data_IF_727387303390
#
_entry.id   IF_727387303390
#
_cell.length_a   1.000
_cell.length_b   1.000
_cell.length_c   1.000
_cell.angle_alpha   90.00
_cell.angle_beta   90.00
_cell.angle_gamma   90.00
#
_symmetry.space_group_name_H-M   'P 1'
#
loop_
_entity.id
_entity.type
_entity.pdbx_description
1 polymer ?
#
# COMPACT_ATOMS: atom_id res chain seq x y z
N UNK A 1 -21.93 23.90 -56.89
CA UNK A 1 -21.59 24.63 -55.83
C UNK A 1 -21.09 23.20 -54.87
N UNK A 2 -19.99 23.05 -54.37
CA UNK A 2 -19.45 22.16 -53.78
C UNK A 2 -19.59 22.17 -51.94
N UNK A 3 -20.80 21.68 -51.12
CA UNK A 3 -20.89 21.35 -50.15
C UNK A 3 -19.67 20.66 -49.42
N UNK A 4 -18.49 21.26 -49.52
CA UNK A 4 -17.50 20.57 -48.15
C UNK A 4 -18.20 19.83 -47.36
N UNK A 5 -18.76 18.63 -46.39
CA UNK A 5 -19.46 18.19 -45.31
C UNK A 5 -17.63 18.20 -44.59
N UNK A 6 -17.57 19.26 -43.69
CA UNK A 6 -16.62 19.08 -42.49
C UNK A 6 -17.50 17.80 -41.72
N UNK A 7 -16.42 16.74 -41.75
CA UNK A 7 -16.72 15.69 -40.50
C UNK A 7 -16.33 16.79 -39.62
N UNK A 8 -17.32 17.05 -38.90
CA UNK A 8 -17.06 17.57 -37.19
C UNK A 8 -16.57 16.15 -36.34
N UNK A 9 -15.49 15.75 -35.97
CA UNK A 9 -15.38 14.56 -35.49
C UNK A 9 -15.27 14.84 -33.84
N UNK A 10 -16.77 15.30 -33.67
CA UNK A 10 -16.78 14.77 -32.31
C UNK A 10 -16.34 14.28 -31.19
N UNK A 11 -15.31 14.71 -30.15
CA UNK A 11 -14.57 14.18 -29.26
C UNK A 11 -14.24 12.83 -29.54
N UNK A 12 -13.05 12.45 -30.38
CA UNK A 12 -12.32 11.27 -29.65
C UNK A 12 -12.05 11.16 -28.58
N UNK A 13 -12.74 10.31 -27.76
CA UNK A 13 -12.52 9.84 -26.61
C UNK A 13 -10.43 9.10 -26.61
N UNK A 14 -10.13 9.75 -26.14
CA UNK A 14 -8.40 9.61 -26.17
C UNK A 14 -7.17 9.03 -25.06
N UNK A 15 -8.46 7.61 -24.91
CA UNK A 15 -8.11 6.32 -23.56
C UNK A 15 -6.24 6.40 -24.45
N UNK A 16 -5.67 6.86 -23.47
CA UNK A 16 -3.75 6.86 -24.03
C UNK A 16 -3.30 5.65 -23.12
N UNK A 17 -3.00 4.51 -23.95
CA UNK A 17 -2.04 3.11 -23.41
C UNK A 17 -0.88 3.86 -23.16
N UNK A 18 -0.55 2.55 -21.56
CA UNK A 18 0.56 3.00 -20.82
C UNK A 18 1.54 1.99 -21.28
N UNK A 19 2.25 1.83 -22.14
CA UNK A 19 3.35 1.06 -22.37
C UNK A 19 4.30 0.96 -20.82
N UNK A 20 4.75 -0.74 -20.75
CA UNK A 20 5.59 -1.38 -20.00
C UNK A 20 6.78 -0.39 -19.55
N UNK A 21 7.31 0.12 -18.05
CA UNK A 21 8.65 0.52 -18.16
C UNK A 21 9.05 0.21 -17.19
N UNK A 22 10.45 0.67 -17.13
CA UNK A 22 11.32 0.19 -15.58
C UNK A 22 10.90 0.80 -14.31
N UNK A 23 11.59 2.20 -14.24
CA UNK A 23 12.03 3.07 -13.22
C UNK A 23 10.43 4.44 -13.13
N UNK A 24 10.26 4.49 -13.81
CA UNK A 24 9.39 5.90 -13.52
C UNK A 24 8.48 6.40 -14.88
N UNK A 25 7.36 6.96 -15.14
CA UNK A 25 6.32 7.08 -15.80
C UNK A 25 6.02 8.38 -15.43
N UNK A 26 5.92 9.31 -16.25
CA UNK A 26 5.05 10.76 -15.70
C UNK A 26 3.93 10.70 -16.92
N UNK A 27 2.83 10.80 -16.90
CA UNK A 27 1.55 10.75 -17.12
C UNK A 27 0.99 12.36 -17.04
N UNK A 28 0.69 13.13 -18.68
CA UNK A 28 0.40 14.69 -18.65
C UNK A 28 -0.87 14.33 -19.25
N UNK A 29 -2.25 15.32 -19.40
CA UNK A 29 -3.23 15.76 -19.79
C UNK A 29 -3.35 17.03 -19.68
N UNK A 30 -4.14 17.51 -20.89
CA UNK A 30 -4.37 19.25 -21.16
C UNK A 30 -4.64 19.57 -19.56
N UNK A 31 -3.55 21.22 -19.73
CA UNK A 31 -3.89 21.97 -18.74
C UNK A 31 -5.78 22.09 -18.66
N UNK A 32 -6.40 22.32 -17.40
CA UNK A 32 -7.43 22.53 -16.82
C UNK A 32 -7.92 21.02 -16.92
N UNK A 33 -7.39 20.13 -16.92
CA UNK A 33 -8.00 18.50 -16.90
C UNK A 33 -7.03 17.93 -15.78
N UNK A 34 -7.76 16.79 -14.89
CA UNK A 34 -6.82 16.03 -13.90
C UNK A 34 -6.73 15.01 -14.88
N UNK A 35 -5.87 13.77 -14.46
CA UNK A 35 -5.34 12.64 -15.09
C UNK A 35 -6.41 11.30 -14.33
N UNK A 36 -6.85 10.55 -15.24
CA UNK A 36 -7.75 9.53 -14.73
C UNK A 36 -6.84 8.25 -15.16
N UNK A 37 -6.70 7.59 -14.22
CA UNK A 37 -5.36 6.26 -14.61
C UNK A 37 -6.44 5.07 -14.16
N UNK A 38 -6.77 4.40 -15.39
CA UNK A 38 -7.13 2.98 -15.07
C UNK A 38 -6.00 1.63 -15.12
N UNK A 39 -5.57 0.80 -14.33
CA UNK A 39 -4.57 -0.19 -14.08
C UNK A 39 -4.69 -1.12 -13.45
N UNK A 40 -4.24 -2.44 -13.44
CA UNK A 40 -3.93 -3.50 -12.67
C UNK A 40 -2.52 -3.77 -12.76
N UNK A 41 -1.69 -4.48 -11.59
CA UNK A 41 -0.51 -4.74 -11.93
C UNK A 41 -0.51 -6.16 -11.40
N UNK A 42 0.39 -7.33 -11.89
CA UNK A 42 0.91 -8.62 -11.99
C UNK A 42 2.55 -8.82 -12.52
N UNK A 43 2.30 -10.28 -11.41
CA UNK A 43 3.77 -10.45 -11.48
C UNK A 43 3.52 -12.05 -12.37
N UNK A 44 4.63 -12.49 -12.67
CA UNK A 44 4.15 -13.66 -13.17
C UNK A 44 4.16 -15.21 -12.46
N UNK A 45 3.09 -16.00 -12.54
CA UNK A 45 3.32 -16.93 -11.56
C UNK A 45 4.51 -17.96 -11.34
N UNK A 46 5.06 -17.90 -12.12
CA UNK A 46 6.47 -18.95 -11.80
C UNK A 46 7.56 -17.99 -11.29
N UNK A 47 7.45 -16.93 -10.84
CA UNK A 47 8.33 -16.23 -9.85
C UNK A 47 8.19 -16.18 -8.20
N UNK A 48 8.78 -16.66 -7.53
CA UNK A 48 8.83 -16.92 -6.71
C UNK A 48 8.90 -15.29 -5.33
N UNK A 49 8.38 -15.74 -4.20
CA UNK A 49 8.55 -14.68 -2.99
C UNK A 49 6.73 -13.67 -3.29
N UNK A 50 6.87 -12.98 -1.88
CA UNK A 50 5.94 -12.51 -1.67
C UNK A 50 5.67 -10.95 -2.26
N UNK A 51 5.52 -10.29 -3.17
CA UNK A 51 5.53 -9.14 -3.77
C UNK A 51 6.05 -7.50 -2.48
N UNK A 52 4.98 -7.54 -1.95
CA UNK A 52 4.69 -6.63 -0.54
C UNK A 52 5.37 -6.66 0.08
N UNK A 53 5.84 -7.76 0.40
CA UNK A 53 7.00 -8.46 2.20
C UNK A 53 8.33 -7.74 1.63
N UNK A 54 8.57 -8.16 -0.12
CA UNK A 54 9.30 -7.96 -0.52
C UNK A 54 9.82 -6.38 -1.24
N UNK A 55 8.90 -6.09 -0.78
CA UNK A 55 9.57 -4.11 -1.06
C UNK A 55 9.34 -3.74 -2.29
N UNK A 56 8.76 -4.58 -3.30
CA UNK A 56 8.02 -4.67 -4.65
C UNK A 56 6.56 -4.02 -4.88
N UNK A 57 6.63 -3.00 -5.65
CA UNK A 57 5.36 -1.65 -5.34
C UNK A 57 5.57 -0.91 -6.60
N UNK A 58 4.21 -0.51 -6.70
CA UNK A 58 4.02 0.62 -7.60
C UNK A 58 3.28 1.73 -6.80
N UNK A 59 4.48 2.63 -6.98
CA UNK A 59 3.88 3.83 -6.19
C UNK A 59 3.33 5.05 -7.72
N UNK A 60 2.40 5.92 -7.25
CA UNK A 60 1.41 6.80 -7.72
C UNK A 60 1.26 8.05 -7.44
N UNK A 61 1.77 9.65 -7.89
CA UNK A 61 1.89 10.35 -6.57
C UNK A 61 0.74 11.66 -7.84
N UNK A 62 0.65 12.60 -7.62
CA UNK A 62 -0.46 13.87 -7.89
C UNK A 62 0.26 14.44 -7.71
N UNK A 63 1.25 14.55 -9.66
CA UNK A 63 2.10 16.25 -9.73
C UNK A 63 3.19 14.86 -10.75
N UNK A 64 4.14 16.25 -10.68
CA UNK A 64 5.10 16.17 -11.58
C UNK A 64 6.17 14.94 -11.65
N UNK A 65 6.61 15.09 -10.38
CA UNK A 65 7.61 13.89 -9.73
C UNK A 65 7.92 13.26 -8.19
N UNK A 66 8.35 12.56 -7.55
CA UNK A 66 8.66 12.23 -6.66
C UNK A 66 8.28 13.01 -5.45
N UNK A 67 8.42 14.19 -5.32
CA UNK A 67 8.63 15.48 -4.13
C UNK A 67 6.74 15.42 -4.24
N UNK A 68 6.25 15.12 -5.21
CA UNK A 68 4.35 15.21 -5.13
C UNK A 68 3.75 14.42 -3.90
N UNK A 69 2.02 14.91 -3.65
CA UNK A 69 1.58 14.28 -3.14
C UNK A 69 1.42 12.61 -3.05
N UNK A 70 1.20 11.87 -2.34
CA UNK A 70 1.17 10.12 -2.68
C UNK A 70 -0.30 9.65 -2.46
N UNK A 71 -0.53 9.16 -3.81
CA UNK A 71 -2.25 8.77 -4.61
C UNK A 71 -2.26 7.37 -3.34
N UNK A 72 -1.05 6.76 -3.49
CA UNK A 72 -1.17 4.89 -3.39
C UNK A 72 0.08 4.53 -3.80
N UNK A 73 0.36 3.20 -2.95
CA UNK A 73 0.91 2.33 -3.41
C UNK A 73 0.27 0.94 -3.59
N UNK A 74 0.82 0.35 -4.44
CA UNK A 74 0.41 -0.59 -5.39
C UNK A 74 1.65 -1.85 -4.96
N UNK A 75 0.87 -3.24 -4.93
CA UNK A 75 1.46 -4.44 -4.70
C UNK A 75 0.46 -5.77 -4.38
N UNK A 76 0.79 -6.83 -4.37
CA UNK A 76 0.16 -8.44 -5.00
C UNK A 76 0.34 -9.01 -6.25
N UNK A 77 0.16 -10.18 -5.91
CA UNK A 77 0.73 -11.08 -7.05
C UNK A 77 -0.46 -11.01 -8.33
N UNK A 78 -1.64 -10.64 -8.40
CA UNK A 78 -2.50 -10.40 -9.58
C UNK A 78 -3.27 -9.41 -8.81
N UNK A 79 -3.86 -8.18 -9.39
CA UNK A 79 -5.13 -7.49 -8.59
C UNK A 79 -5.55 -7.45 -9.33
N UNK A 80 -6.86 -6.54 -8.46
CA UNK A 80 -8.06 -6.06 -9.35
C UNK A 80 -7.76 -5.08 -9.62
N UNK A 81 -8.43 -4.52 -10.77
CA UNK A 81 -8.50 -3.23 -11.60
C UNK A 81 -8.46 -1.92 -10.67
N UNK A 82 -8.06 -1.51 -10.77
CA UNK A 82 -7.95 -0.36 -10.21
C UNK A 82 -8.08 1.11 -11.25
N UNK A 83 -8.98 2.57 -10.33
CA UNK A 83 -9.16 3.33 -11.09
C UNK A 83 -8.55 4.35 -10.10
N UNK A 84 -7.76 5.16 -10.42
CA UNK A 84 -7.02 6.46 -9.60
C UNK A 84 -7.41 7.93 -10.22
N UNK A 85 -7.03 9.09 -9.91
CA UNK A 85 -7.43 10.35 -9.90
C UNK A 85 -6.30 11.40 -9.27
N UNK A 86 -5.65 12.13 -10.41
CA UNK A 86 -4.86 13.07 -10.10
C UNK A 86 -5.28 14.18 -9.72
N UNK A 87 -4.85 15.42 -8.50
CA UNK A 87 -6.09 17.20 -8.54
C UNK A 87 -5.90 17.75 -9.93
N UNK A 88 -4.54 17.28 -10.51
CA UNK A 88 -4.10 18.12 -11.90
C UNK A 88 -3.74 17.29 -12.91
N UNK A 89 -2.87 18.09 -14.00
CA UNK A 89 -2.94 17.93 -14.94
C UNK A 89 -1.51 16.33 -14.85
N UNK A 90 -0.71 16.35 -14.08
CA UNK A 90 0.36 15.84 -13.98
C UNK A 90 0.04 14.65 -13.18
N UNK A 91 0.67 13.54 -13.44
CA UNK A 91 0.37 12.48 -12.44
C UNK A 91 1.78 11.59 -12.74
N UNK A 92 2.61 11.51 -11.63
CA UNK A 92 3.95 10.39 -11.51
C UNK A 92 4.14 8.81 -10.94
N UNK A 93 4.38 7.97 -11.45
CA UNK A 93 4.48 7.09 -11.66
C UNK A 93 5.91 6.06 -11.03
N UNK A 94 5.82 5.45 -10.44
CA UNK A 94 7.35 5.11 -10.21
C UNK A 94 7.44 3.01 -9.69
N UNK A 95 8.02 2.17 -10.05
CA UNK A 95 8.29 1.36 -9.68
C UNK A 95 9.30 1.21 -8.90
N UNK A 96 9.07 0.01 -7.75
CA UNK A 96 10.56 -0.08 -6.69
C UNK A 96 11.76 -0.54 -7.63
N UNK A 97 12.96 -0.34 -7.41
CA UNK A 97 14.32 -0.60 -7.97
C UNK A 97 14.13 -1.98 -8.40
N UNK A 98 13.84 -3.03 -7.58
CA UNK A 98 13.73 -4.61 -7.82
C UNK A 98 12.75 -5.18 -8.56
N UNK A 99 11.52 -4.06 -8.88
CA UNK A 99 10.56 -4.60 -9.70
C UNK A 99 9.99 -5.60 -10.93
N UNK A 100 9.37 -6.74 -10.68
CA UNK A 100 8.84 -7.69 -11.65
C UNK A 100 7.72 -7.28 -12.48
N UNK A 101 7.02 -6.57 -11.71
CA UNK A 101 6.03 -6.42 -11.96
C UNK A 101 5.36 -5.75 -13.60
N UNK A 102 4.13 -6.31 -14.02
CA UNK A 102 4.41 -5.61 -15.47
C UNK A 102 2.60 -4.83 -15.42
N UNK A 103 2.22 -4.02 -16.05
CA UNK A 103 1.10 -3.66 -16.01
C UNK A 103 -0.19 -3.98 -17.14
N UNK A 104 -1.01 -4.92 -16.46
CA UNK A 104 -1.86 -5.00 -17.35
C UNK A 104 -2.95 -4.30 -17.66
N UNK A 105 -3.26 -3.92 -18.73
CA UNK A 105 -4.50 -3.15 -19.30
C UNK A 105 -4.60 -1.72 -18.83
N UNK A 106 -3.46 -1.10 -18.80
CA UNK A 106 -3.46 0.02 -17.91
C UNK A 106 -3.34 1.69 -19.03
N UNK A 107 -3.90 2.40 -18.46
CA UNK A 107 -4.12 3.85 -19.75
C UNK A 107 -5.00 4.43 -19.00
N UNK A 108 -4.91 5.49 -19.21
CA UNK A 108 -5.13 6.97 -18.60
C UNK A 108 -5.72 7.74 -19.90
N UNK A 109 -6.62 8.88 -18.86
CA UNK A 109 -7.02 9.61 -19.77
C UNK A 109 -7.15 11.18 -19.07
N UNK A 110 -7.59 12.18 -19.65
CA UNK A 110 -7.84 13.75 -18.91
C UNK A 110 -9.48 13.54 -18.83
N UNK A 111 -9.59 14.37 -17.74
CA UNK A 111 -10.91 15.09 -17.35
C UNK A 111 -11.26 15.78 -16.58
N UNK A 112 -12.02 16.83 -17.59
CA UNK A 112 -12.31 18.05 -16.93
C UNK A 112 -12.34 18.36 -15.47
N UNK A 113 -11.90 19.27 -14.39
CA UNK A 113 -12.06 19.79 -13.53
C UNK A 113 -13.45 19.44 -13.02
N UNK A 114 -14.23 19.87 -13.70
CA UNK A 114 -15.97 19.92 -13.34
C UNK A 114 -16.43 18.94 -13.77
N UNK A 115 -16.17 17.58 -13.66
CA UNK A 115 -16.56 16.04 -14.05
C UNK A 115 -15.68 15.69 -12.86
N UNK A 116 -16.54 16.08 -11.58
CA UNK A 116 -16.51 15.60 -10.38
C UNK A 116 -17.24 14.10 -10.22
N UNK A 117 -15.92 13.48 -9.53
CA UNK A 117 -16.71 12.07 -8.92
C UNK A 117 -16.45 12.22 -7.40
N UNK A 118 -17.58 11.26 -6.90
CA UNK A 118 -17.53 11.21 -5.85
C UNK A 118 -16.89 10.64 -4.77
N UNK A 119 -15.98 11.54 -3.63
CA UNK A 119 -14.97 11.16 -3.18
C UNK A 119 -15.36 10.05 -1.63
N UNK A 120 -15.04 9.19 -1.49
CA UNK A 120 -14.76 8.07 -0.65
C UNK A 120 -14.23 7.89 0.13
N UNK A 121 -13.64 7.52 1.81
CA UNK A 121 -12.81 7.26 2.42
C UNK A 121 -12.92 5.56 2.05
N UNK A 122 -11.72 5.16 1.54
CA UNK A 122 -11.66 3.46 1.27
C UNK A 122 -11.27 3.03 2.34
N UNK A 123 -12.08 1.82 2.90
CA UNK A 123 -11.74 1.07 4.51
C UNK A 123 -10.46 1.23 5.04
N UNK A 124 -10.74 2.87 6.40
CA UNK A 124 -9.45 2.83 6.49
C UNK A 124 -9.43 1.96 8.14
N UNK A 125 -8.09 1.19 8.14
CA UNK A 125 -8.10 0.57 9.74
C UNK A 125 -7.81 1.14 10.42
N UNK A 126 -9.06 1.14 11.43
CA UNK A 126 -8.79 2.33 12.66
C UNK A 126 -7.82 1.64 13.80
N UNK A 127 -7.27 0.80 13.78
CA UNK A 127 -5.93 0.71 14.47
C UNK A 127 -4.86 0.39 13.09
N UNK A 128 -3.71 1.25 13.59
CA UNK A 128 -2.46 1.04 12.63
C UNK A 128 -1.51 0.70 13.47
N UNK A 129 -0.74 0.14 12.95
CA UNK A 129 0.47 -0.82 14.20
C UNK A 129 1.72 0.18 13.90
N UNK A 130 2.66 0.58 14.45
CA UNK A 130 4.18 1.58 14.44
C UNK A 130 4.50 1.11 15.45
N UNK A 131 6.05 0.80 14.83
CA UNK A 131 7.33 0.82 15.96
C UNK A 131 8.10 1.95 16.67
N UNK A 132 8.36 1.59 17.94
CA UNK A 132 8.59 2.51 18.69
C UNK A 132 10.28 3.32 18.18
N UNK A 133 10.45 4.17 18.24
CA UNK A 133 11.60 5.12 17.73
C UNK A 133 12.15 4.76 16.50
N UNK A 134 11.15 4.21 15.47
CA UNK A 134 10.87 4.45 14.07
C UNK A 134 10.30 5.57 13.28
N UNK A 135 10.77 5.67 12.10
CA UNK A 135 9.58 6.83 10.99
C UNK A 135 8.29 5.41 10.69
N UNK A 136 7.34 6.02 10.68
CA UNK A 136 6.07 5.03 9.95
C UNK A 136 5.13 6.10 9.44
N UNK A 137 4.05 5.20 8.91
CA UNK A 137 3.34 6.08 8.12
C UNK A 137 2.29 5.31 8.21
N UNK A 138 0.97 6.71 8.76
CA UNK A 138 -0.67 6.32 8.97
C UNK A 138 -0.99 6.54 7.36
N UNK A 139 -2.12 5.67 7.33
CA UNK A 139 -2.82 5.63 5.91
C UNK A 139 -4.33 5.85 6.15
N UNK A 140 -4.57 6.61 5.17
CA UNK A 140 -6.32 7.06 5.36
C UNK A 140 -6.24 7.26 2.92
N UNK A 141 -6.37 6.03 2.58
CA UNK A 141 -6.54 5.88 1.56
C UNK A 141 -8.38 6.40 1.28
N UNK A 142 -8.37 7.51 0.26
CA UNK A 142 -9.19 8.16 -0.01
C UNK A 142 -9.57 7.89 -2.15
N UNK A 143 -10.74 7.87 -2.33
CA UNK A 143 -10.55 7.75 -4.00
C UNK A 143 -11.87 8.83 -3.92
N UNK A 144 -12.01 9.36 -5.45
CA UNK A 144 -12.84 10.93 -6.07
C UNK A 144 -11.61 11.40 -7.35
N UNK A 145 -12.56 12.21 -7.86
CA UNK A 145 -12.19 12.75 -8.95
C UNK A 145 -12.35 14.08 -9.03
N UNK A 146 -12.15 15.69 -9.21
CA UNK A 146 -10.48 15.20 -8.91
C UNK A 146 -9.57 14.59 -7.46
N UNK A 147 -8.40 14.35 -7.38
CA UNK A 147 -8.21 13.73 -6.03
C UNK A 147 -8.18 14.52 -4.84
N UNK A 148 -9.20 13.31 -4.20
CA UNK A 148 -9.66 14.37 -2.57
C UNK A 148 -8.50 14.87 -1.72
N UNK A 149 -8.80 16.26 -1.56
CA UNK A 149 -7.98 16.78 -0.36
C UNK A 149 -8.26 16.33 0.92
N UNK A 150 -7.45 15.28 1.95
CA UNK A 150 -7.58 14.64 3.41
C UNK A 150 -6.67 15.65 4.28
N UNK A 151 -7.19 16.25 5.04
CA UNK A 151 -6.68 16.89 6.29
C UNK A 151 -6.78 16.05 7.48
N UNK A 152 -5.70 16.06 7.90
CA UNK A 152 -4.80 14.64 8.43
C UNK A 152 -4.79 15.84 9.89
N UNK A 153 -5.21 15.56 11.52
CA UNK A 153 -5.30 16.15 12.63
C UNK A 153 -4.58 14.94 13.08
N UNK A 154 -3.76 15.74 14.18
CA UNK A 154 -3.17 15.33 15.67
C UNK A 154 -3.63 16.49 16.54
N UNK A 155 -4.18 15.46 17.61
CA UNK A 155 -4.74 16.22 18.75
C UNK A 155 -5.89 17.04 18.58
N UNK A 156 -6.64 16.77 17.36
CA UNK A 156 -7.10 17.58 16.98
C UNK A 156 -7.03 19.17 15.43
N UNK A 157 -5.60 19.12 16.08
CA UNK A 157 -4.82 19.92 15.30
C UNK A 157 -4.42 19.84 13.47
N UNK A 158 -4.44 20.19 12.48
CA UNK A 158 -4.26 20.37 11.55
C UNK A 158 -2.95 20.22 11.21
N UNK A 159 -2.57 19.00 10.11
CA UNK A 159 -1.04 19.13 10.65
C UNK A 159 -0.89 18.59 8.90
N UNK A 160 -1.32 18.10 8.15
CA UNK A 160 -1.59 17.85 6.84
C UNK A 160 -2.82 18.25 6.19
N UNK A 161 -2.81 19.29 5.19
CA UNK A 161 -4.13 18.95 3.83
C UNK A 161 -3.64 19.16 2.86
N UNK A 162 -3.54 17.98 2.21
CA UNK A 162 -2.82 17.63 0.69
C UNK A 162 -3.83 16.42 0.12
N UNK A 163 -3.31 16.16 -1.18
CA UNK A 163 -4.14 14.69 -1.78
C UNK A 163 -3.12 13.95 -1.61
N UNK A 164 -2.18 13.56 -0.34
CA UNK A 164 -1.58 12.69 0.23
C UNK A 164 -2.32 11.37 1.08
N UNK A 165 -2.80 10.10 0.66
CA UNK A 165 -3.31 9.17 1.42
C UNK A 165 -2.29 8.74 2.49
N UNK A 166 -1.09 9.43 2.43
CA UNK A 166 -0.35 8.69 4.09
C UNK A 166 -0.02 10.16 4.61
N UNK A 167 0.40 10.09 5.79
CA UNK A 167 0.69 10.63 6.73
C UNK A 167 2.29 10.11 7.62
N UNK A 168 3.35 11.18 7.46
CA UNK A 168 4.49 10.59 7.89
C UNK A 168 5.14 10.59 9.18
N UNK A 169 5.35 9.87 10.40
CA UNK A 169 5.50 10.15 11.54
C UNK A 169 6.89 9.62 12.30
N UNK A 170 7.01 9.93 13.28
CA UNK A 170 8.34 9.53 13.94
C UNK A 170 8.04 9.39 15.04
N UNK A 171 7.72 7.88 15.42
CA UNK A 171 7.02 7.13 16.38
C UNK A 171 7.86 7.66 17.78
N UNK A 172 7.35 8.29 18.95
CA UNK A 172 7.89 8.69 20.33
C UNK A 172 6.79 7.72 21.06
N UNK A 173 7.37 8.01 22.67
CA UNK A 173 6.06 7.49 23.97
C UNK A 173 5.04 8.35 23.60
N UNK A 174 5.10 9.68 23.48
CA UNK A 174 4.03 10.40 23.31
C UNK A 174 3.12 9.86 22.59
N UNK A 175 3.17 8.94 21.54
CA UNK A 175 2.35 8.84 20.03
C UNK A 175 1.46 7.59 20.74
N UNK A 176 1.64 6.83 21.87
CA UNK A 176 0.50 6.54 22.51
C UNK A 176 -0.64 6.76 22.79
N UNK A 177 -0.65 8.33 22.98
CA UNK A 177 -1.98 8.29 23.82
C UNK A 177 -2.46 9.92 22.64
N UNK A 178 -1.79 9.76 21.31
CA UNK A 178 -1.76 10.52 20.68
C UNK A 178 -3.26 10.37 19.67
N UNK A 179 -4.17 11.21 19.56
CA UNK A 179 -5.08 10.91 18.50
C UNK A 179 -5.20 11.46 17.33
N UNK A 180 -4.97 10.43 16.34
CA UNK A 180 -4.87 11.11 15.16
C UNK A 180 -6.37 10.72 14.11
N UNK A 181 -6.50 11.93 13.11
CA UNK A 181 -7.56 11.48 12.33
C UNK A 181 -7.13 11.95 11.23
N UNK A 182 -8.24 11.34 9.98
CA UNK A 182 -8.08 11.95 8.45
C UNK A 182 -9.67 12.38 8.20
N UNK A 183 -9.56 13.75 7.57
CA UNK A 183 -11.36 13.36 6.84
C UNK A 183 -10.76 14.04 5.71
N UNK A 184 -12.32 13.99 4.99
CA UNK A 184 -12.40 14.25 3.25
C UNK A 184 -13.71 14.59 3.50
N UNK A 185 -14.18 15.42 2.44
CA UNK A 185 -15.67 16.09 2.15
C UNK A 185 -16.06 14.81 1.39
N UNK A 186 -17.40 14.24 1.08
CA UNK A 186 -17.70 13.86 0.51
C UNK A 186 -19.41 14.25 0.24
N UNK A 187 -19.22 15.05 -0.53
CA UNK A 187 -20.38 15.76 -1.18
C UNK A 187 -21.21 16.47 -0.41
N UNK A 188 -20.01 17.60 0.60
CA UNK A 188 -20.49 18.21 1.35
C UNK A 188 -20.73 17.53 2.83
N UNK A 189 -20.45 16.19 2.81
CA UNK A 189 -21.08 15.94 4.14
C UNK A 189 -19.23 15.47 4.47
N UNK A 190 -18.92 15.97 5.63
CA UNK A 190 -17.32 15.59 6.16
C UNK A 190 -17.11 14.23 6.99
N UNK A 191 -16.44 12.86 6.32
CA UNK A 191 -16.51 11.87 6.36
C UNK A 191 -15.18 11.85 7.23
N UNK A 192 -15.22 11.72 8.74
CA UNK A 192 -13.46 11.47 9.63
C UNK A 192 -13.38 10.29 9.85
N UNK A 193 -12.62 9.88 10.14
CA UNK A 193 -11.75 8.79 10.68
C UNK A 193 -11.24 8.74 11.72
N UNK A 194 -10.92 8.41 12.82
CA UNK A 194 -10.44 8.47 14.37
C UNK A 194 -9.38 7.25 14.14
N UNK A 195 -8.21 7.39 14.00
CA UNK A 195 -6.93 6.20 13.83
C UNK A 195 -6.39 5.94 14.94
N UNK A 196 -6.59 4.77 16.24
CA UNK A 196 -5.81 4.44 17.37
C UNK A 196 -4.65 3.84 16.66
N UNK A 197 -3.13 3.82 17.33
CA UNK A 197 -2.22 3.49 17.27
C UNK A 197 -1.70 2.35 18.25
N UNK A 198 -1.27 1.53 17.52
CA UNK A 198 -1.08 -0.06 18.12
C UNK A 198 0.91 0.32 18.41
N UNK A 199 1.20 1.17 19.29
CA UNK A 199 2.71 1.42 19.42
C UNK A 199 3.47 -0.11 19.90
N UNK A 200 4.05 -0.66 19.29
CA UNK A 200 4.75 -2.12 19.10
C UNK A 200 6.22 -1.46 19.47
N UNK A 201 6.67 -2.29 20.71
CA UNK A 201 8.67 -1.60 21.10
C UNK A 201 8.83 -2.97 21.32
N UNK A 202 8.73 -4.24 21.12
CA UNK A 202 9.56 -5.18 21.28
C UNK A 202 9.75 -6.35 19.55
N UNK A 203 11.09 -5.81 19.40
CA UNK A 203 11.26 -7.05 18.48
C UNK A 203 11.86 -8.19 18.99
N UNK A 204 11.36 -9.52 18.73
CA UNK A 204 11.92 -10.33 19.67
C UNK A 204 13.09 -10.84 19.48
N UNK A 205 14.18 -10.90 20.79
CA UNK A 205 15.43 -10.97 20.48
C UNK A 205 15.72 -12.26 20.34
N UNK A 206 16.91 -12.95 19.58
CA UNK A 206 17.81 -11.92 19.28
C UNK A 206 17.45 -11.22 17.37
N UNK A 207 16.40 -11.74 17.29
CA UNK A 207 15.97 -10.88 15.75
C UNK A 207 16.23 -9.38 15.63
N UNK A 208 16.38 -9.12 14.42
CA UNK A 208 16.11 -7.90 13.62
C UNK A 208 14.87 -7.22 13.21
N UNK A 209 14.34 -6.29 13.58
CA UNK A 209 13.16 -5.70 13.11
C UNK A 209 13.50 -4.74 12.17
N UNK A 210 12.86 -4.47 11.17
CA UNK A 210 12.60 -2.97 10.31
C UNK A 210 11.29 -2.90 9.52
N UNK A 211 10.95 -1.44 9.53
CA UNK A 211 9.84 -1.24 9.07
C UNK A 211 9.59 -0.87 7.61
N UNK A 212 9.15 -1.90 6.53
CA UNK A 212 9.33 -1.89 5.35
C UNK A 212 9.07 -0.63 4.65
N UNK A 213 9.78 -0.13 3.82
CA UNK A 213 9.61 0.86 2.80
C UNK A 213 8.36 0.47 1.51
N UNK A 214 7.88 1.60 1.60
CA UNK A 214 6.54 1.68 0.82
C UNK A 214 5.43 1.60 0.71
N UNK A 215 4.99 0.56 2.10
CA UNK A 215 3.50 -0.26 1.71
C UNK A 215 2.05 0.18 3.34
N UNK A 216 1.22 0.35 2.38
CA UNK A 216 -0.24 0.01 3.03
C UNK A 216 -0.76 -0.18 4.84
N UNK A 217 0.15 -0.69 5.33
CA UNK A 217 -0.09 -1.18 6.77
C UNK A 217 0.81 -0.82 7.85
N UNK A 218 2.20 0.01 7.75
CA UNK A 218 3.34 -0.31 8.69
C UNK A 218 3.85 -1.22 8.71
N UNK A 219 3.70 -2.18 7.39
CA UNK A 219 4.55 -3.46 8.13
C UNK A 219 5.82 -3.73 8.31
N UNK A 220 6.19 -4.55 9.41
CA UNK A 220 7.30 -5.11 9.94
C UNK A 220 7.98 -5.80 9.18
N UNK A 221 9.07 -5.99 8.85
CA UNK A 221 10.29 -7.17 8.15
C UNK A 221 10.85 -7.47 9.93
N UNK A 222 10.84 -8.69 10.25
CA UNK A 222 11.82 -9.79 11.66
C UNK A 222 12.55 -10.20 10.75
N UNK A 223 13.43 -10.29 10.69
CA UNK A 223 14.78 -10.75 10.36
C UNK A 223 15.52 -11.55 11.80
N UNK A 224 15.32 -13.28 11.92
CA UNK A 224 15.62 -14.16 12.90
C UNK A 224 16.60 -15.39 12.34
N UNK A 225 17.17 -14.90 11.30
CA UNK A 225 17.68 -16.24 10.37
C UNK A 225 19.38 -16.37 11.76
N UNK A 226 19.02 -17.43 11.05
CA UNK A 226 20.90 -17.97 11.78
C UNK A 226 20.81 -17.82 13.46
N UNK A 227 19.98 -17.51 14.40
CA UNK A 227 20.17 -16.90 15.58
C UNK A 227 19.82 -18.28 16.23
N UNK A 228 20.66 -19.74 16.14
CA UNK A 228 20.53 -21.23 16.76
C UNK A 228 18.92 -21.03 17.53
N UNK A 229 17.86 -20.70 16.97
CA UNK A 229 16.40 -20.85 17.70
C UNK A 229 15.96 -22.25 17.35
N UNK A 230 15.55 -22.91 18.69
CA UNK A 230 14.92 -23.92 19.01
C UNK A 230 13.54 -23.88 19.00
N UNK A 231 12.63 -22.55 19.39
CA UNK A 231 11.15 -22.32 19.11
C UNK A 231 11.32 -21.28 18.33
N UNK A 232 9.85 -20.76 18.08
CA UNK A 232 9.38 -19.33 17.30
C UNK A 232 9.71 -18.33 18.89
N UNK A 233 10.22 -17.17 18.41
CA UNK A 233 10.53 -16.21 19.33
C UNK A 233 9.15 -16.08 19.60
N UNK A 234 8.65 -15.41 21.60
CA UNK A 234 7.48 -14.50 22.03
C UNK A 234 7.40 -13.14 21.34
N UNK A 235 6.44 -13.02 20.81
CA UNK A 235 6.23 -11.24 20.65
C UNK A 235 6.92 -10.73 19.49
N UNK A 236 6.74 -11.72 18.43
CA UNK A 236 6.72 -11.19 16.92
C UNK A 236 6.13 -10.02 16.85
N UNK A 237 6.46 -8.81 16.42
CA UNK A 237 5.37 -7.53 16.11
C UNK A 237 3.96 -8.19 15.26
N UNK A 238 2.93 -7.36 15.63
CA UNK A 238 1.56 -7.81 14.57
C UNK A 238 1.34 -7.34 13.50
N UNK A 239 2.32 -6.40 13.52
CA UNK A 239 2.74 -5.72 12.06
C UNK A 239 3.51 -6.66 11.02
N UNK A 240 4.10 -8.00 11.32
CA UNK A 240 5.25 -8.83 10.68
C UNK A 240 4.65 -9.06 9.74
N UNK A 241 4.85 -8.68 8.39
CA UNK A 241 4.69 -8.94 7.15
C UNK A 241 5.52 -9.79 6.39
N UNK A 242 6.89 -9.78 7.16
CA UNK A 242 7.95 -10.59 6.50
C UNK A 242 8.66 -11.56 7.59
N UNK A 243 8.47 -12.52 8.22
CA UNK A 243 9.24 -13.31 9.17
C UNK A 243 10.43 -14.34 8.36
N UNK A 244 11.76 -14.06 8.69
CA UNK A 244 12.73 -15.01 8.06
C UNK A 244 12.91 -15.88 9.98
N UNK A 245 13.09 -17.22 9.89
CA UNK A 245 12.94 -17.80 10.65
C UNK A 245 14.19 -19.11 10.02
N UNK A 246 14.73 -18.71 8.69
CA UNK A 246 15.36 -19.90 7.94
C UNK A 246 16.94 -20.20 8.73
N UNK A 247 17.33 -20.88 8.88
CA UNK A 247 19.05 -21.15 9.32
C UNK A 247 18.82 -21.57 11.09
N UNK A 248 17.91 -22.22 11.32
CA UNK A 248 17.44 -22.14 12.42
C UNK A 248 17.51 -23.86 13.03
N UNK A 249 17.33 -24.32 14.58
CA UNK A 249 17.08 -25.60 15.12
C UNK A 249 15.97 -25.64 15.34
N UNK A 250 14.77 -25.29 15.25
CA UNK A 250 13.47 -25.39 14.89
C UNK A 250 13.03 -26.50 14.96
N UNK A 251 12.66 -27.90 16.09
CA UNK A 251 12.31 -29.31 16.14
C UNK A 251 10.56 -29.54 15.05
N UNK A 252 9.91 -28.50 16.03
CA UNK A 252 8.23 -28.32 15.89
C UNK A 252 7.83 -27.05 15.75
N UNK A 253 6.63 -26.94 15.42
CA UNK A 253 6.00 -26.11 15.56
C UNK A 253 4.56 -26.10 16.04
N UNK A 254 4.31 -25.13 16.94
CA UNK A 254 2.61 -25.36 17.92
C UNK A 254 1.86 -24.55 16.87
N UNK A 255 0.45 -25.57 17.24
CA UNK A 255 -0.36 -24.61 16.32
C UNK A 255 -0.92 -23.40 16.70
N UNK A 256 -1.16 -22.73 16.02
CA UNK A 256 -1.21 -20.99 16.09
C UNK A 256 -0.18 -20.54 16.11
N UNK A 257 1.47 -20.89 16.10
CA UNK A 257 2.20 -19.96 16.47
C UNK A 257 2.40 -18.77 15.64
N UNK A 258 1.52 -18.63 14.70
CA UNK A 258 1.31 -17.16 13.96
C UNK A 258 0.28 -16.37 13.82
N UNK A 259 -0.88 -16.52 15.05
CA UNK A 259 -1.87 -16.33 15.33
C UNK A 259 -2.50 -14.85 15.28
N UNK A 260 -1.54 -14.32 16.15
CA UNK A 260 -1.33 -12.34 16.29
C UNK A 260 -0.83 -12.12 14.65
N UNK A 261 -0.20 -12.64 14.11
CA UNK A 261 0.83 -11.91 13.19
C UNK A 261 0.14 -12.11 11.78
N UNK A 262 -1.42 -11.58 12.06
CA UNK A 262 -2.03 -11.51 10.50
C UNK A 262 -1.66 -10.85 9.32
N UNK A 263 -0.91 -10.49 9.33
CA UNK A 263 -0.48 -9.16 8.52
C UNK A 263 0.80 -10.22 7.68
N UNK A 264 1.08 -10.97 8.18
CA UNK A 264 1.89 -12.01 7.36
C UNK A 264 2.12 -12.35 6.07
N UNK A 265 3.09 -12.07 5.32
CA UNK A 265 2.84 -12.54 3.61
C UNK A 265 3.68 -13.21 3.41
N UNK A 266 4.56 -13.34 4.06
CA UNK A 266 6.19 -14.25 4.03
C UNK A 266 6.33 -14.62 5.12
N UNK A 267 6.89 -15.92 5.10
CA UNK A 267 7.37 -16.79 6.22
C UNK A 267 8.41 -17.81 5.96
N UNK A 268 9.98 -17.46 5.87
CA UNK A 268 11.05 -18.56 5.55
C UNK A 268 11.69 -19.84 6.61
N UNK A 269 11.32 -20.77 6.53
CA UNK A 269 11.49 -21.82 7.96
C UNK A 269 12.89 -22.65 7.28
N UNK A 270 13.12 -22.50 6.05
CA UNK A 270 14.10 -23.76 5.59
C UNK A 270 15.49 -23.57 6.43
N UNK A 271 15.82 -24.52 5.83
CA UNK A 271 17.26 -25.05 6.76
C UNK A 271 16.98 -25.66 8.66
N UNK A 272 15.45 -25.88 8.65
CA UNK A 272 15.55 -25.90 9.98
C UNK A 272 15.83 -27.36 10.48
N UNK A 273 15.73 -28.00 11.60
CA UNK A 273 15.06 -29.44 11.75
C UNK A 273 13.52 -29.82 11.90
N UNK A 274 12.67 -29.15 11.18
CA UNK A 274 11.41 -29.50 11.51
C UNK A 274 11.00 -30.96 11.18
N UNK A 275 10.72 -32.13 11.57
CA UNK A 275 10.30 -33.45 11.40
C UNK A 275 9.13 -33.59 11.25
N UNK A 276 7.80 -32.67 11.41
CA UNK A 276 6.48 -32.70 11.03
C UNK A 276 5.71 -31.19 11.51
N UNK A 277 4.60 -30.94 10.64
CA UNK A 277 4.15 -30.34 10.90
C UNK A 277 2.72 -30.41 11.36
N UNK A 278 2.36 -29.37 12.68
CA UNK A 278 0.87 -30.27 13.01
C UNK A 278 -0.40 -29.65 12.15
N UNK A 279 -1.52 -30.51 11.56
CA UNK A 279 -2.60 -30.01 10.91
C UNK A 279 -2.60 -28.63 11.63
N UNK A 280 -2.67 -27.43 10.33
CA UNK A 280 -3.20 -26.74 10.46
C UNK A 280 -2.11 -25.58 11.54
N UNK A 281 -1.27 -25.63 11.34
CA UNK A 281 0.25 -25.04 11.43
C UNK A 281 -0.15 -23.88 11.06
N UNK A 282 -0.63 -23.57 9.75
CA UNK A 282 -0.49 -22.35 9.06
C UNK A 282 -1.83 -21.86 8.93
N UNK A 283 -3.01 -22.35 9.35
CA UNK A 283 -4.74 -21.98 9.55
C UNK A 283 -4.43 -20.51 9.51
N UNK A 284 -4.10 -20.07 10.79
CA UNK A 284 -4.16 -18.74 11.16
C UNK A 284 -3.44 -17.21 9.80
N UNK A 285 -2.33 -18.03 9.30
CA UNK A 285 -1.81 -17.30 8.05
C UNK A 285 -2.66 -17.31 7.12
N UNK A 286 -3.42 -16.38 7.14
CA UNK A 286 -4.08 -15.93 6.20
C UNK A 286 -3.23 -15.63 4.73
N UNK A 287 -2.87 -17.09 4.18
CA UNK A 287 -1.99 -16.54 2.47
C UNK A 287 -2.69 -16.50 1.18
N UNK A 288 -3.29 -14.94 1.34
CA UNK A 288 -3.96 -13.97 0.68
C UNK A 288 -5.04 -15.03 -0.07
N UNK A 289 -5.75 -15.86 -0.54
CA UNK A 289 -6.06 -16.81 -1.40
C UNK A 289 -6.20 -15.64 -2.18
N UNK A 290 -5.87 -15.54 -3.63
CA UNK A 290 -5.94 -14.65 -4.46
C UNK A 290 -7.67 -14.12 -4.03
N UNK A 291 -7.97 -13.13 -4.14
CA UNK A 291 -9.36 -12.71 -3.50
C UNK A 291 -9.06 -12.65 -2.04
N UNK A 292 -9.14 -10.81 -1.80
CA UNK A 292 -9.70 -10.09 -1.28
C UNK A 292 -9.16 -8.70 -1.13
N UNK A 293 -10.39 -7.87 -0.93
CA UNK A 293 -10.34 -6.44 -1.30
C UNK A 293 -10.11 -5.08 -2.68
N UNK A 294 -11.94 -6.09 -3.11
CA UNK A 294 -12.37 -5.03 -3.49
C UNK A 294 -13.65 -5.02 -2.70
N UNK A 295 -14.67 -4.69 -2.30
CA UNK A 295 -15.98 -4.79 -1.89
C UNK A 295 -16.44 -5.53 -3.59
#
# INVERSE_FOLDING_TARGET
MFFIIVAIITEVYSWEYIEDFGTTKLLQVEKGQYVEIGFRIYILSSLSGAPCADEEYLEIRDGYNQSANLLGVFCGRYTSYFTLRSSGHNMWLRFSPHHRYKLGNASFEGKALNAKVATNLVKVEKTQFVLLNHSSSLWCPARGGPAPRIVWRRNGAVVQNSTSVRLQINVTEEERNTKYSCEVDDHGQLKRENISLAVETECPQPCQCKVLKGKMKGLVSANCEGKQLKSIPKKIPRATGKLDLSNNKLLNLSVGAFSDNTKLEHLDLSNNQLQYLPPGAFADIEVSPWEDLTL
#
